data_IF_877033447855
#
_entry.id   IF_877033447855
#
_cell.length_a   1.000
_cell.length_b   1.000
_cell.length_c   1.000
_cell.angle_alpha   90.00
_cell.angle_beta   90.00
_cell.angle_gamma   90.00
#
_symmetry.space_group_name_H-M   'P 1'
#
loop_
_entity.id
_entity.type
_entity.pdbx_description
1 polymer ?
#
# COMPACT_ATOMS: atom_id res chain seq x y z
N UNK A 1 -4.01 10.16 9.41
CA UNK A 1 -4.12 9.91 7.74
C UNK A 1 -5.03 9.54 7.49
N UNK A 2 -5.68 9.92 6.31
CA UNK A 2 -6.89 9.16 5.65
C UNK A 2 -5.92 8.55 4.38
N UNK A 3 -6.80 7.23 4.83
CA UNK A 3 -5.87 6.49 3.51
C UNK A 3 -6.35 6.65 2.40
N UNK A 4 -7.55 7.43 1.63
CA UNK A 4 -7.27 7.64 0.76
C UNK A 4 -6.55 8.63 0.31
N UNK A 5 -6.09 9.76 0.78
CA UNK A 5 -5.07 10.82 0.94
C UNK A 5 -3.78 9.72 0.24
N UNK A 6 -3.31 8.60 0.72
CA UNK A 6 -2.28 8.05 0.22
C UNK A 6 -1.98 7.14 -0.92
N UNK A 7 -3.36 7.06 -1.69
CA UNK A 7 -3.65 6.72 -2.89
C UNK A 7 -3.17 7.99 -4.11
N UNK A 8 -2.91 9.24 -3.74
CA UNK A 8 -2.93 10.22 -4.70
C UNK A 8 -1.62 10.42 -4.78
N UNK A 9 -1.16 10.93 -6.13
CA UNK A 9 -0.09 10.69 -6.95
C UNK A 9 1.08 11.39 -6.01
N UNK A 10 1.05 12.22 -5.29
CA UNK A 10 1.56 13.48 -4.77
C UNK A 10 2.02 12.46 -3.56
N UNK A 11 1.33 11.86 -2.85
CA UNK A 11 1.49 10.37 -1.77
C UNK A 11 1.68 9.47 -2.03
N UNK A 12 1.51 9.01 -3.01
CA UNK A 12 1.46 7.25 -3.46
C UNK A 12 3.60 7.00 -3.00
N UNK A 13 3.74 5.78 -2.02
CA UNK A 13 4.51 5.44 -1.45
C UNK A 13 5.28 6.27 -0.76
N UNK A 14 5.26 7.66 -0.73
CA UNK A 14 5.93 8.66 0.46
C UNK A 14 6.94 7.94 0.99
N UNK A 15 6.21 7.31 1.87
CA UNK A 15 6.69 6.51 3.10
C UNK A 15 7.97 5.51 2.76
N UNK A 16 7.75 4.95 1.72
CA UNK A 16 8.76 4.08 1.19
C UNK A 16 10.00 4.73 0.55
N UNK A 17 9.63 6.18 0.30
CA UNK A 17 10.63 6.32 -0.36
C UNK A 17 11.94 7.24 0.73
N UNK A 18 11.66 7.40 1.71
CA UNK A 18 11.97 7.90 3.19
C UNK A 18 12.92 6.60 3.93
N UNK A 19 12.45 5.29 3.37
CA UNK A 19 12.93 4.15 4.06
C UNK A 19 13.80 3.80 3.03
N UNK A 20 13.65 4.00 1.77
CA UNK A 20 14.67 3.72 0.91
C UNK A 20 15.83 4.26 0.93
N UNK A 21 15.48 5.27 1.30
CA UNK A 21 17.11 6.33 1.04
C UNK A 21 17.96 5.44 2.44
N UNK A 22 17.41 5.08 3.42
CA UNK A 22 18.13 4.39 3.92
C UNK A 22 19.43 3.40 3.87
N UNK A 23 18.68 2.73 2.75
CA UNK A 23 19.03 1.15 1.97
C UNK A 23 20.53 1.65 0.62
N UNK A 24 21.37 1.01 1.15
CA UNK A 24 22.73 0.80 0.06
C UNK A 24 22.08 -0.11 -1.49
N UNK A 25 22.31 -0.02 -2.40
CA UNK A 25 22.24 -0.53 -3.27
C UNK A 25 21.86 -2.27 -3.25
N UNK A 26 22.76 -2.68 -3.05
CA UNK A 26 22.87 -3.90 -2.51
C UNK A 26 21.36 -4.34 -1.82
N UNK A 27 21.47 -3.99 -0.74
CA UNK A 27 19.99 -4.06 0.10
C UNK A 27 18.66 -3.66 -0.92
N UNK A 28 18.60 -3.33 -1.62
CA UNK A 28 17.36 -2.79 -2.71
C UNK A 28 16.59 -3.55 -3.52
N UNK A 29 17.66 -5.14 -3.38
CA UNK A 29 16.95 -6.11 -3.94
C UNK A 29 15.39 -6.94 -3.07
N UNK A 30 14.43 -6.73 -3.63
CA UNK A 30 13.10 -7.00 -2.52
C UNK A 30 12.15 -7.49 -3.08
N UNK A 31 11.61 -8.53 -2.57
CA UNK A 31 10.37 -9.41 -2.50
C UNK A 31 9.21 -8.48 -2.07
N UNK A 32 8.22 -8.28 -3.13
CA UNK A 32 6.87 -7.44 -2.58
C UNK A 32 5.98 -9.00 -2.56
N UNK A 33 5.26 -8.89 -1.24
CA UNK A 33 4.22 -9.79 -0.70
C UNK A 33 3.06 -8.70 -0.26
N UNK A 34 1.98 -9.35 -0.82
CA UNK A 34 0.58 -9.07 -0.63
C UNK A 34 -0.29 -9.88 0.25
N UNK A 35 -1.06 -9.40 1.06
CA UNK A 35 -1.56 -9.83 2.00
C UNK A 35 -3.26 -9.41 2.13
N UNK A 36 -4.10 -10.22 2.16
CA UNK A 36 -5.65 -9.46 2.35
C UNK A 36 -6.15 -9.75 4.09
N UNK A 37 -6.01 -8.62 4.95
CA UNK A 37 -6.95 -8.35 5.92
C UNK A 37 -8.22 -8.37 5.76
N UNK A 38 -9.33 -9.20 6.46
CA UNK A 38 -10.51 -8.82 6.59
C UNK A 38 -10.45 -7.97 7.72
N UNK A 39 -11.94 -7.03 7.86
CA UNK A 39 -12.04 -5.53 8.21
C UNK A 39 -13.70 -6.10 8.51
N UNK A 40 -14.00 -5.42 10.20
CA UNK A 40 -15.11 -5.52 10.47
C UNK A 40 -15.30 -4.07 9.69
N UNK A 41 -16.66 -3.81 8.65
CA UNK A 41 -16.81 -2.83 7.80
C UNK A 41 -17.66 -1.70 8.75
N UNK A 42 -16.70 -0.75 8.76
CA UNK A 42 -17.24 0.90 9.05
C UNK A 42 -16.74 1.77 8.78
N UNK A 43 -17.85 3.15 8.62
CA UNK A 43 -17.33 4.23 8.67
C UNK A 43 -16.90 5.02 10.09
N UNK A 44 -15.76 5.82 9.83
CA UNK A 44 -15.40 6.54 11.02
C UNK A 44 -15.37 7.97 11.15
N UNK A 45 -16.15 8.62 11.61
CA UNK A 45 -15.97 10.16 11.33
C UNK A 45 -15.62 10.97 12.58
N UNK A 46 -14.09 11.68 12.21
CA UNK A 46 -13.66 12.62 12.80
C UNK A 46 -13.08 13.32 12.41
N UNK A 47 -13.48 14.78 13.03
CA UNK A 47 -12.91 16.19 12.53
C UNK A 47 -13.62 16.69 10.83
N UNK A 48 -14.49 16.17 10.43
CA UNK A 48 -14.92 16.72 9.02
C UNK A 48 -14.50 15.53 8.28
N UNK A 49 -14.01 14.41 8.58
CA UNK A 49 -13.26 13.35 7.64
C UNK A 49 -14.26 12.27 7.87
N UNK A 50 -14.79 10.96 6.62
CA UNK A 50 -14.82 10.41 6.70
C UNK A 50 -13.97 9.38 6.50
N UNK A 51 -13.84 8.09 7.01
CA UNK A 51 -12.63 6.99 6.92
C UNK A 51 -13.23 5.89 7.05
N UNK A 52 -12.56 4.89 6.53
CA UNK A 52 -13.30 3.41 6.30
C UNK A 52 -13.61 3.24 4.88
N UNK A 53 -13.54 4.36 4.43
CA UNK A 53 -14.55 3.84 2.43
C UNK A 53 -13.60 3.37 1.80
N UNK A 54 -13.98 2.18 0.72
CA UNK A 54 -13.27 1.37 0.45
C UNK A 54 -12.54 2.07 -0.78
N UNK A 55 -11.66 1.78 -1.62
CA UNK A 55 -11.22 2.48 -2.68
C UNK A 55 -11.81 2.04 -4.13
N UNK A 56 -12.37 0.69 -4.02
CA UNK A 56 -12.62 -0.01 -5.47
C UNK A 56 -14.52 0.58 -5.79
N UNK A 57 -14.64 1.03 -4.27
CA UNK A 57 -16.59 1.05 -3.78
C UNK A 57 -16.73 1.98 -3.45
N UNK A 58 -18.01 2.91 -3.13
CA UNK A 58 -18.59 3.64 -2.26
C UNK A 58 -18.88 3.06 -0.79
N UNK A 59 -18.58 1.87 -0.67
CA UNK A 59 -19.17 0.96 0.57
C UNK A 59 -17.76 1.48 1.73
N UNK A 60 -18.02 0.69 3.13
CA UNK A 60 -17.18 0.57 4.05
C UNK A 60 -16.26 -0.59 3.59
N UNK A 61 -14.94 -0.47 3.67
CA UNK A 61 -14.00 -1.44 3.04
C UNK A 61 -14.01 -2.88 4.49
N UNK A 62 -14.32 -3.56 3.42
CA UNK A 62 -14.45 -5.36 4.42
C UNK A 62 -13.31 -5.78 4.55
N UNK A 63 -11.64 -5.42 3.98
CA UNK A 63 -10.70 -6.20 3.84
C UNK A 63 -10.09 -4.89 3.23
N UNK A 64 -8.87 -5.09 3.37
CA UNK A 64 -7.77 -4.40 2.83
C UNK A 64 -6.42 -5.24 2.03
N UNK A 65 -5.86 -4.58 1.12
CA UNK A 65 -4.98 -5.31 0.86
C UNK A 65 -3.45 -4.56 1.35
N UNK A 66 -2.60 -5.49 1.36
CA UNK A 66 -1.42 -4.85 2.40
C UNK A 66 -0.08 -5.50 1.25
N UNK A 67 0.61 -4.26 0.90
CA UNK A 67 1.36 -4.57 0.65
C UNK A 67 2.90 -4.16 1.50
N UNK A 68 3.85 -5.66 1.15
CA UNK A 68 5.03 -5.45 2.04
C UNK A 68 6.04 -5.55 1.28
N UNK A 69 7.66 -4.64 1.47
CA UNK A 69 8.33 -5.22 1.03
C UNK A 69 9.72 -5.43 1.75
N UNK A 70 10.40 -6.86 1.57
CA UNK A 70 11.25 -7.65 2.04
C UNK A 70 12.88 -7.82 1.44
N UNK A 71 13.58 -7.12 2.12
CA UNK A 71 15.21 -7.07 1.65
C UNK A 71 15.74 -8.74 1.60
N UNK A 72 15.93 -9.17 0.30
CA UNK A 72 16.67 -10.25 0.35
C UNK A 72 18.39 -10.46 0.75
N UNK A 73 19.15 -8.82 1.28
CA UNK A 73 19.94 -8.79 1.73
C UNK A 73 20.59 -8.43 3.03
N UNK A 74 18.70 -8.09 4.02
CA UNK A 74 19.36 -7.38 5.05
C UNK A 74 18.05 -7.51 5.64
N UNK A 75 17.67 -7.32 6.66
CA UNK A 75 16.43 -6.98 7.87
C UNK A 75 15.32 -6.43 7.70
N UNK A 76 15.70 -5.61 6.45
CA UNK A 76 14.49 -4.63 6.45
C UNK A 76 13.40 -5.18 5.71
N UNK A 77 12.40 -4.99 6.22
CA UNK A 77 10.87 -5.47 5.86
C UNK A 77 9.74 -4.51 6.41
N UNK A 78 8.91 -3.68 5.45
CA UNK A 78 8.40 -2.88 5.77
C UNK A 78 6.95 -2.79 4.92
N UNK A 79 6.32 -2.10 5.64
CA UNK A 79 4.97 -1.57 4.73
C UNK A 79 5.19 -1.00 3.58
N UNK A 80 4.59 -0.95 2.20
CA UNK A 80 4.64 -0.37 1.45
C UNK A 80 3.33 0.35 0.99
N UNK A 81 2.40 0.05 0.99
CA UNK A 81 1.24 0.38 0.68
C UNK A 81 -0.01 -0.25 1.42
N UNK A 82 -1.28 0.46 1.86
CA UNK A 82 -2.30 -0.43 2.57
C UNK A 82 -3.50 -0.14 1.37
N UNK A 83 -4.23 -0.94 0.98
CA UNK A 83 -5.01 -0.44 -0.11
C UNK A 83 -6.94 -0.71 0.68
N UNK A 84 -7.65 -0.21 1.12
CA UNK A 84 -8.70 -1.16 1.67
C UNK A 84 -9.39 -1.10 0.61
N UNK A 85 -10.25 -2.70 0.47
CA UNK A 85 -11.46 -2.67 -0.83
C UNK A 85 -12.28 -2.96 0.08
N UNK A 86 -13.35 -3.06 -0.62
CA UNK A 86 -14.85 -3.73 -0.55
C UNK A 86 -14.93 -4.95 -1.66
N UNK A 87 -15.11 -6.03 -1.48
CA UNK A 87 -15.21 -7.34 -2.24
C UNK A 87 -14.01 -7.38 -3.15
N UNK A 88 -12.55 -7.21 -3.18
CA UNK A 88 -11.59 -7.02 -4.27
C UNK A 88 -11.86 -7.91 -5.32
N UNK A 89 -11.48 -7.78 -5.97
CA UNK A 89 -11.31 -8.43 -7.03
C UNK A 89 -9.84 -8.66 -8.08
N UNK A 90 -9.58 -9.93 -8.92
CA UNK A 90 -8.52 -10.26 -8.99
C UNK A 90 -7.94 -9.09 -10.53
N UNK A 91 -8.86 -8.25 -10.70
CA UNK A 91 -8.50 -7.59 -11.88
C UNK A 91 -8.01 -5.90 -11.40
N UNK A 92 -8.36 -5.73 -10.24
CA UNK A 92 -7.94 -4.72 -9.04
C UNK A 92 -6.88 -4.46 -8.52
N UNK A 93 -6.52 -5.77 -8.16
CA UNK A 93 -5.47 -6.12 -7.20
C UNK A 93 -4.24 -6.02 -8.25
N UNK A 94 -4.82 -7.30 -9.65
CA UNK A 94 -3.45 -7.01 -10.53
C UNK A 94 -3.00 -5.69 -11.16
N UNK A 95 -4.27 -4.52 -11.04
CA UNK A 95 -3.81 -2.72 -11.31
C UNK A 95 -3.02 -2.32 -10.06
N UNK A 96 -3.62 -2.33 -9.00
CA UNK A 96 -2.82 -2.31 -7.98
C UNK A 96 -1.52 -2.59 -7.59
N UNK A 97 -1.29 -3.60 -7.58
CA UNK A 97 -0.01 -4.29 -7.94
C UNK A 97 0.91 -3.95 -8.77
N UNK A 98 0.66 -3.90 -9.94
CA UNK A 98 1.10 -3.13 -11.13
C UNK A 98 1.91 -1.69 -10.63
N UNK A 99 0.81 -1.23 -10.22
CA UNK A 99 1.51 0.42 -10.05
C UNK A 99 2.04 0.28 -9.03
N UNK A 100 1.75 -0.27 -7.74
CA UNK A 100 2.58 -0.11 -6.94
C UNK A 100 4.19 -0.89 -6.81
N UNK A 101 4.64 -1.94 -8.08
CA UNK A 101 5.41 -2.43 -8.80
C UNK A 101 6.35 -1.09 -9.42
N UNK A 102 5.94 -0.55 -9.55
CA UNK A 102 6.59 0.61 -10.94
C UNK A 102 6.58 1.70 -10.41
N UNK A 103 5.93 1.87 -9.40
CA UNK A 103 6.24 3.18 -8.07
C UNK A 103 7.45 2.62 -7.32
N UNK A 104 7.74 1.21 -6.68
CA UNK A 104 9.02 1.04 -6.22
C UNK A 104 10.20 0.63 -7.51
N UNK A 105 9.97 0.57 -7.91
CA UNK A 105 10.99 1.02 -9.03
C UNK A 105 11.27 1.88 -9.45
N UNK A 106 10.59 3.36 -9.81
CA UNK A 106 10.66 4.29 -9.69
C UNK A 106 11.76 4.83 -8.24
N UNK A 107 11.79 4.34 -7.68
CA UNK A 107 12.49 4.40 -6.15
C UNK A 107 13.48 3.79 -6.12
N UNK A 108 14.00 2.99 -6.92
CA UNK A 108 15.30 2.33 -7.01
C UNK A 108 15.56 1.17 -6.71
N UNK A 109 13.89 0.36 -6.05
CA UNK A 109 14.32 -0.89 -5.76
C UNK A 109 14.51 -1.74 -6.67
N UNK A 110 14.84 -2.91 -6.89
CA UNK A 110 15.28 -4.04 -7.70
C UNK A 110 14.51 -5.15 -7.51
#
# INVERSE_FOLDING_TARGET
>A
MNPQLEHQDNTFLRYMAKKISELCEQQRYVTSMVDEIHLKPFFDYKGGTIAGIALNNAQAANSAFVFMVHSLMCKFKELAHIVPVHEGNGEFLHNVLGDVIRGLKKLGIK
#
